data_IF_958374811817
#
_entry.id   IF_958374811817
#
_cell.length_a   1.000
_cell.length_b   1.000
_cell.length_c   1.000
_cell.angle_alpha   90.00
_cell.angle_beta   90.00
_cell.angle_gamma   90.00
#
_symmetry.space_group_name_H-M   'P 1'
#
loop_
_entity.id
_entity.type
_entity.pdbx_description
1 polymer ?
#
# COMPACT_ATOMS: atom_id res chain seq x y z
N UNK A 1 -2.67 -0.37 -18.14
CA UNK A 1 -3.56 0.27 -16.62
C UNK A 1 -3.28 0.21 -14.97
N UNK A 2 -3.51 1.23 -14.86
CA UNK A 2 -3.10 0.82 -13.46
C UNK A 2 -4.80 0.86 -12.21
N UNK A 3 -4.83 -0.41 -11.71
CA UNK A 3 -5.70 -0.68 -10.92
C UNK A 3 -5.90 -0.50 -9.54
N UNK A 4 -6.55 0.41 -8.80
CA UNK A 4 -6.67 0.48 -7.57
C UNK A 4 -7.95 -0.44 -6.79
N UNK A 5 -7.40 -0.63 -5.41
CA UNK A 5 -8.42 -1.95 -4.88
C UNK A 5 -8.01 -1.17 -3.43
N UNK A 6 -9.84 -0.85 -3.05
CA UNK A 6 -9.92 -0.98 -1.61
C UNK A 6 -10.14 -2.23 -0.64
N UNK A 7 -9.10 -2.12 0.54
CA UNK A 7 -9.50 -2.96 1.45
C UNK A 7 -10.57 -2.47 2.89
N UNK A 8 -11.63 -2.89 2.96
CA UNK A 8 -12.51 -2.67 3.79
C UNK A 8 -11.49 -3.04 5.64
N UNK A 9 -11.19 -2.39 6.19
CA UNK A 9 -10.91 -2.52 7.55
C UNK A 9 -11.84 -2.31 9.06
N UNK A 10 -12.76 -1.79 8.89
CA UNK A 10 -13.71 -1.59 9.80
C UNK A 10 -15.53 -1.35 8.47
N UNK A 11 -16.45 -1.35 9.50
CA UNK A 11 -17.57 -0.94 8.97
C UNK A 11 -17.63 0.35 7.77
N UNK A 12 -16.85 1.06 8.37
CA UNK A 12 -16.98 2.13 7.96
C UNK A 12 -15.67 2.96 7.25
N UNK A 13 -14.68 1.95 7.50
CA UNK A 13 -13.36 2.39 6.88
C UNK A 13 -12.67 1.82 5.79
N UNK A 14 -12.14 2.29 4.82
CA UNK A 14 -11.25 1.70 3.84
C UNK A 14 -9.93 1.72 3.44
N UNK A 15 -8.94 1.26 3.04
CA UNK A 15 -7.31 1.64 2.42
C UNK A 15 -7.93 1.49 1.21
N UNK A 16 -7.32 2.38 0.26
CA UNK A 16 -6.76 1.75 -0.98
C UNK A 16 -5.53 1.65 -1.02
N UNK A 17 -5.28 0.31 -2.13
CA UNK A 17 -4.02 -0.17 -2.21
C UNK A 17 -3.82 -0.17 -3.89
N UNK A 18 -2.63 -0.41 -4.11
CA UNK A 18 -2.44 -0.91 -5.80
C UNK A 18 -1.52 -2.31 -5.20
N UNK A 19 -1.50 -3.15 -6.16
CA UNK A 19 -1.06 -4.48 -5.76
C UNK A 19 -0.79 -5.14 -7.11
N UNK A 20 0.36 -5.87 -7.43
CA UNK A 20 0.65 -6.92 -8.12
C UNK A 20 0.87 -8.15 -8.08
N UNK A 21 0.47 -9.04 -7.91
CA UNK A 21 0.83 -10.37 -7.15
C UNK A 21 1.64 -11.60 -8.22
N UNK A 22 2.65 -11.90 -7.94
CA UNK A 22 3.10 -12.66 -8.51
C UNK A 22 3.65 -13.81 -7.42
N UNK A 23 2.81 -15.39 -7.93
CA UNK A 23 2.79 -16.73 -7.23
C UNK A 23 4.29 -16.97 -6.44
N UNK A 24 4.72 -17.07 -5.24
CA UNK A 24 5.85 -17.54 -4.25
C UNK A 24 6.61 -16.50 -4.76
N UNK A 25 6.39 -15.14 -4.81
CA UNK A 25 7.71 -13.70 -5.02
C UNK A 25 7.66 -13.06 -3.89
N UNK A 26 9.11 -12.88 -3.95
CA UNK A 26 9.03 -11.57 -2.90
C UNK A 26 8.45 -10.23 -3.24
N UNK A 27 7.68 -9.69 -2.04
CA UNK A 27 6.86 -8.60 -2.89
C UNK A 27 7.86 -7.49 -1.98
N UNK A 28 7.57 -6.08 -3.08
CA UNK A 28 8.10 -4.94 -2.96
C UNK A 28 7.07 -4.21 -2.34
N UNK A 29 7.14 -3.45 -0.87
CA UNK A 29 5.88 -2.88 -0.31
C UNK A 29 6.62 -1.13 -0.32
N UNK A 30 5.64 -0.39 -0.96
CA UNK A 30 6.14 0.92 -1.10
C UNK A 30 5.25 1.75 0.23
N UNK A 31 5.74 2.53 0.71
CA UNK A 31 5.06 3.37 1.93
C UNK A 31 5.56 4.84 1.29
N UNK A 32 4.22 5.81 0.98
CA UNK A 32 4.20 6.42 0.78
C UNK A 32 4.93 7.77 1.62
N UNK A 33 4.81 8.73 1.43
CA UNK A 33 5.06 9.74 2.41
C UNK A 33 3.83 10.65 3.04
N UNK A 34 4.20 11.45 4.01
CA UNK A 34 3.11 12.53 4.85
C UNK A 34 2.18 12.86 3.88
N UNK A 35 1.19 13.24 3.66
CA UNK A 35 0.51 14.57 2.82
C UNK A 35 0.43 13.96 1.20
N UNK A 36 0.85 12.62 1.31
CA UNK A 36 1.07 11.94 -0.38
C UNK A 36 0.26 10.87 -0.27
N UNK A 37 0.12 10.40 -2.21
CA UNK A 37 -0.98 9.41 -2.40
C UNK A 37 -0.29 8.46 -3.29
N UNK A 38 -0.89 7.47 -3.35
CA UNK A 38 -0.80 6.79 -4.49
C UNK A 38 -0.60 7.16 -6.08
N UNK A 39 -1.17 8.09 -6.52
CA UNK A 39 -0.81 8.38 -8.27
C UNK A 39 0.27 9.01 -8.70
N UNK A 40 0.89 9.68 -8.03
CA UNK A 40 2.59 10.04 -8.41
C UNK A 40 2.99 9.07 -9.02
N UNK A 41 4.66 9.55 -9.40
CA UNK A 41 5.04 8.79 -10.52
C UNK A 41 5.70 7.50 -9.87
N UNK A 42 6.27 8.14 -8.13
CA UNK A 42 7.26 6.72 -8.03
C UNK A 42 6.21 5.56 -7.37
N UNK A 43 5.11 5.29 -6.99
CA UNK A 43 4.41 3.95 -6.70
C UNK A 43 4.36 3.14 -8.24
N UNK A 44 4.21 4.15 -9.33
CA UNK A 44 4.19 3.39 -10.85
C UNK A 44 5.77 2.86 -11.09
N UNK A 45 6.36 3.57 -10.84
CA UNK A 45 7.71 3.09 -11.32
C UNK A 45 8.60 1.97 -10.88
N UNK A 46 7.80 1.82 -9.13
CA UNK A 46 8.17 0.54 -8.37
C UNK A 46 7.23 -0.26 -8.96
N UNK A 47 5.91 0.05 -9.46
CA UNK A 47 4.87 -1.14 -9.89
C UNK A 47 5.58 -1.85 -10.97
N UNK A 48 6.24 -0.78 -12.10
CA UNK A 48 6.91 -1.72 -13.03
C UNK A 48 7.98 -2.14 -12.85
N UNK A 49 8.91 -1.52 -12.15
CA UNK A 49 10.10 -2.19 -11.79
C UNK A 49 9.81 -4.03 -11.44
N UNK A 50 8.89 -3.74 -10.53
CA UNK A 50 8.41 -5.29 -10.03
C UNK A 50 8.05 -6.10 -11.03
N UNK A 51 6.70 -5.78 -11.79
CA UNK A 51 6.38 -6.21 -12.79
C UNK A 51 7.55 -7.13 -14.20
N UNK A 52 8.79 -6.00 -14.09
CA UNK A 52 9.26 -6.64 -15.18
C UNK A 52 11.01 -7.32 -14.57
N UNK A 53 11.02 -6.96 -13.11
CA UNK A 53 11.91 -8.21 -12.27
C UNK A 53 11.06 -9.31 -11.62
N UNK A 54 9.99 -9.65 -11.72
CA UNK A 54 9.85 -10.84 -10.93
C UNK A 54 9.17 -10.73 -9.67
N UNK A 55 8.71 -9.53 -9.33
CA UNK A 55 8.69 -9.70 -8.01
C UNK A 55 6.92 -9.28 -7.28
N UNK A 56 6.10 -9.48 -6.44
CA UNK A 56 5.00 -9.09 -6.29
C UNK A 56 5.35 -7.60 -5.91
N UNK A 57 4.06 -6.40 -5.85
CA UNK A 57 4.14 -5.68 -5.32
C UNK A 57 2.96 -4.71 -4.60
N UNK A 58 2.99 -4.18 -3.80
CA UNK A 58 1.90 -3.75 -2.58
C UNK A 58 2.17 -1.84 -2.38
N UNK A 59 1.38 -1.32 -2.60
CA UNK A 59 1.56 0.08 -2.51
C UNK A 59 -0.07 0.28 -1.28
N UNK A 60 0.02 1.23 -0.38
CA UNK A 60 -1.28 1.36 0.21
C UNK A 60 -1.35 2.75 0.91
N UNK A 61 -2.15 3.46 0.39
CA UNK A 61 -2.62 4.95 1.36
C UNK A 61 -2.72 4.65 2.60
N UNK A 62 -2.02 5.40 3.80
CA UNK A 62 -3.10 5.33 4.74
C UNK A 62 -3.85 6.17 5.23
N UNK A 63 -4.64 6.21 6.41
CA UNK A 63 -5.68 6.81 6.76
C UNK A 63 -5.61 8.32 6.68
N UNK A 64 -6.83 8.87 5.92
CA UNK A 64 -6.35 10.13 6.02
C UNK A 64 -5.60 10.88 4.92
N UNK A 65 -5.17 9.83 3.82
CA UNK A 65 -4.19 9.93 2.49
C UNK A 65 -5.30 9.47 1.64
N UNK A 66 -5.31 10.56 0.36
CA UNK A 66 -5.74 10.24 -0.87
C UNK A 66 -6.64 10.06 -1.02
N UNK A 67 -7.20 8.61 -1.24
CA UNK A 67 -8.79 8.06 -1.28
C UNK A 67 -9.41 7.16 -0.16
N UNK A 68 -8.02 7.17 0.85
CA UNK A 68 -8.30 6.19 1.83
C UNK A 68 -9.08 6.55 2.29
N UNK A 69 -9.91 6.03 3.73
CA UNK A 69 -10.93 6.65 4.70
C UNK A 69 -10.63 7.83 5.63
N UNK A 70 -11.10 8.90 6.09
CA UNK A 70 -10.49 9.57 7.21
C UNK A 70 -10.14 10.98 6.94
N UNK A 71 -10.13 11.56 8.06
CA UNK A 71 -9.38 12.97 7.87
C UNK A 71 -7.74 12.84 8.40
N UNK A 72 -6.87 13.98 7.54
CA UNK A 72 -5.59 13.52 7.45
C UNK A 72 -4.83 14.25 9.21
N UNK A 73 -5.88 15.00 9.53
CA UNK A 73 -5.66 15.60 10.92
C UNK A 73 -6.05 14.89 11.83
N UNK A 74 -6.87 13.76 11.90
CA UNK A 74 -7.18 12.68 12.83
C UNK A 74 -6.08 11.41 12.58
N UNK A 75 -5.08 11.24 11.92
CA UNK A 75 -4.42 10.47 11.78
C UNK A 75 -3.25 10.45 12.40
N UNK A 76 -2.27 9.39 12.70
CA UNK A 76 -0.84 9.65 13.64
C UNK A 76 -0.31 8.45 13.34
N UNK A 77 1.34 8.24 13.45
CA UNK A 77 2.03 7.07 13.35
C UNK A 77 1.55 5.89 13.67
N UNK A 78 1.07 5.61 14.80
CA UNK A 78 0.51 5.02 15.63
C UNK A 78 -0.27 4.18 14.75
N UNK A 79 -1.70 5.06 14.30
CA UNK A 79 -3.06 4.63 13.41
C UNK A 79 -2.53 4.16 12.03
N UNK A 80 -1.18 4.59 11.80
CA UNK A 80 -1.22 4.46 10.23
C UNK A 80 -0.25 3.52 10.41
N UNK A 81 0.87 3.09 11.48
CA UNK A 81 1.18 1.40 11.21
C UNK A 81 0.67 0.45 11.68
N UNK A 82 -0.64 0.95 12.07
CA UNK A 82 -1.76 -0.05 12.62
C UNK A 82 -2.21 -0.52 11.26
N UNK A 83 -2.97 0.73 10.07
CA UNK A 83 -3.00 0.58 8.61
C UNK A 83 -2.35 -0.60 7.83
N UNK A 84 -1.13 0.14 7.80
CA UNK A 84 0.06 -0.87 7.30
C UNK A 84 0.24 -2.29 7.73
N UNK A 85 0.33 -2.73 9.28
CA UNK A 85 -0.25 -3.82 9.42
C UNK A 85 -1.10 -4.77 8.74
N UNK A 86 -2.31 -4.24 9.17
CA UNK A 86 -3.43 -4.94 8.54
C UNK A 86 -3.72 -5.41 7.04
N UNK A 87 -2.67 -4.88 6.23
CA UNK A 87 -2.81 -4.58 5.32
C UNK A 87 -1.85 -5.88 4.54
N UNK A 88 -0.54 -5.75 5.48
CA UNK A 88 0.02 -6.70 5.08
C UNK A 88 -0.60 -8.06 5.49
N UNK A 89 -0.99 -7.90 6.49
CA UNK A 89 -1.67 -8.99 7.13
C UNK A 89 -2.74 -9.96 6.37
N UNK A 90 -3.11 -9.16 5.40
CA UNK A 90 -4.38 -10.25 4.42
C UNK A 90 -3.74 -10.04 3.18
N UNK A 91 -3.09 -8.86 3.05
CA UNK A 91 -2.63 -9.40 0.99
C UNK A 91 -1.08 -9.93 1.31
N UNK A 92 0.17 -9.58 1.94
CA UNK A 92 1.51 -10.45 1.36
C UNK A 92 1.57 -11.60 2.63
N UNK A 93 1.19 -11.75 4.05
CA UNK A 93 0.73 -13.00 4.29
C UNK A 93 2.08 -13.29 4.84
N UNK A 94 2.71 -14.49 4.53
CA UNK A 94 3.75 -14.91 4.82
C UNK A 94 5.09 -14.76 3.93
N UNK A 95 4.48 -14.20 3.02
CA UNK A 95 5.69 -13.86 1.69
C UNK A 95 7.17 -12.82 2.70
N UNK A 96 8.43 -12.85 1.64
CA UNK A 96 9.13 -11.63 1.86
C UNK A 96 8.96 -10.58 1.59
N UNK A 97 9.59 -9.81 2.09
CA UNK A 97 9.09 -7.99 1.73
C UNK A 97 10.42 -7.33 1.79
N UNK A 98 10.41 -6.48 1.25
CA UNK A 98 11.53 -5.44 0.97
C UNK A 98 10.46 -4.07 0.59
N UNK A 99 10.94 -3.52 1.89
CA UNK A 99 10.28 -1.65 2.08
C UNK A 99 10.56 -0.91 1.56
N UNK A 100 10.23 0.42 0.82
CA UNK A 100 11.04 0.82 0.38
C UNK A 100 9.66 2.17 0.71
N UNK A 101 10.21 3.58 1.10
CA UNK A 101 9.92 4.12 1.56
C UNK A 101 10.09 5.52 1.04
N UNK A 102 9.23 6.71 1.10
CA UNK A 102 9.71 7.72 0.84
C UNK A 102 9.46 9.18 1.13
#
# INVERSE_FOLDING_TARGET
MTNFNYLKISKDRKIRYLKHIRKNATYIVFLHGFMSDLEGKKPKTFLNFAKRNKFSFLALEYSGHGKSSGKFTSGNISKWTKDTTYVLRKIVKKNKIIFIGS
#
